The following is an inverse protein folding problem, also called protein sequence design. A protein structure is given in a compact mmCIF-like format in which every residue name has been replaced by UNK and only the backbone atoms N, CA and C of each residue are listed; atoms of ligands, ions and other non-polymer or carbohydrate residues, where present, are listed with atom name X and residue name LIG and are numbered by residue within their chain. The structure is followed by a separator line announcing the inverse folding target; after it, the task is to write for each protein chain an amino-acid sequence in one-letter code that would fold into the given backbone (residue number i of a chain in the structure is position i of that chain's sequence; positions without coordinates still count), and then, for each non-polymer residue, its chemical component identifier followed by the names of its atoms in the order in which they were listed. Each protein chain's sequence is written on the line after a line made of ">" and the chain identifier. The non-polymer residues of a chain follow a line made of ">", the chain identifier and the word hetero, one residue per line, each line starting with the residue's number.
data_IF_251291530930
#
_entry.id   IF_251291530930
#
_cell.length_a   1.000
_cell.length_b   1.000
_cell.length_c   1.000
_cell.angle_alpha   90.00
_cell.angle_beta   90.00
_cell.angle_gamma   90.00
#
_symmetry.space_group_name_H-M   'P 1'
#
loop_
_entity.id
_entity.type
_entity.pdbx_description
1 polymer ?
#
# COMPACT_ATOMS: atom_id res chain seq x y z
N UNK A 1 -10.10 -18.67 11.08
CA UNK A 1 -10.96 -18.13 10.80
C UNK A 1 -11.39 -17.49 8.98
N UNK A 2 -12.18 -18.45 8.68
CA UNK A 2 -12.33 -18.58 7.23
C UNK A 2 -12.76 -17.16 6.63
N UNK A 3 -12.05 -16.78 5.33
CA UNK A 3 -12.00 -15.74 4.60
C UNK A 3 -13.64 -15.62 3.81
N UNK A 4 -14.72 -15.23 4.38
CA UNK A 4 -15.86 -15.55 3.61
C UNK A 4 -16.29 -15.08 2.13
N UNK A 5 -16.39 -16.21 1.23
CA UNK A 5 -16.45 -15.80 -0.19
C UNK A 5 -15.47 -16.34 -1.50
N UNK A 6 -14.41 -17.60 -0.83
CA UNK A 6 -13.91 -18.24 -1.56
C UNK A 6 -14.39 -19.02 -2.09
N UNK A 7 -14.65 -19.26 -3.48
CA UNK A 7 -15.76 -20.35 -3.90
C UNK A 7 -14.95 -21.16 -4.38
N UNK A 8 -13.80 -21.64 -4.83
CA UNK A 8 -13.20 -21.91 -5.55
C UNK A 8 -11.90 -22.82 -4.82
N UNK A 9 -11.57 -24.23 -5.19
CA UNK A 9 -10.27 -24.71 -4.88
C UNK A 9 -9.15 -23.99 -4.94
N UNK A 10 -8.96 -23.15 -6.01
CA UNK A 10 -7.99 -22.38 -7.14
C UNK A 10 -7.82 -21.06 -5.81
N UNK A 11 -8.71 -20.16 -5.68
CA UNK A 11 -8.49 -19.26 -4.52
C UNK A 11 -8.09 -19.73 -3.39
N UNK A 12 -8.53 -20.41 -2.28
CA UNK A 12 -7.84 -21.40 -1.47
C UNK A 12 -6.47 -21.69 -1.85
N UNK A 13 -6.00 -22.10 -2.73
CA UNK A 13 -4.55 -22.70 -2.85
C UNK A 13 -3.97 -21.15 -3.05
N UNK A 14 -4.71 -20.42 -3.70
CA UNK A 14 -3.93 -19.13 -4.14
C UNK A 14 -3.61 -18.30 -2.66
N UNK A 15 -5.06 -18.11 -1.85
CA UNK A 15 -4.40 -17.61 -0.34
C UNK A 15 -3.29 -18.38 0.73
N UNK A 16 -3.51 -19.37 0.57
CA UNK A 16 -2.46 -20.06 1.29
C UNK A 16 -1.49 -20.21 1.27
N UNK A 17 -1.09 -19.69 -0.48
CA UNK A 17 0.11 -19.45 -1.37
C UNK A 17 1.10 -17.81 -0.18
N UNK A 18 -0.40 -17.35 -0.70
CA UNK A 18 0.11 -15.65 -0.47
C UNK A 18 0.05 -15.77 1.02
N UNK A 19 0.00 -16.39 2.25
CA UNK A 19 0.41 -16.37 3.35
C UNK A 19 1.24 -17.08 4.12
N UNK A 20 1.69 -17.74 3.00
CA UNK A 20 3.04 -18.38 3.16
C UNK A 20 4.38 -17.49 2.99
N UNK A 21 3.83 -17.04 1.76
CA UNK A 21 4.70 -15.71 1.25
C UNK A 21 4.91 -14.33 1.87
N UNK A 22 4.09 -14.14 2.34
CA UNK A 22 3.66 -12.77 3.13
C UNK A 22 4.22 -11.58 2.45
N UNK A 23 4.12 -11.37 0.76
CA UNK A 23 4.59 -10.62 0.33
C UNK A 23 4.35 -9.14 0.83
N UNK A 24 5.07 -7.94 0.32
CA UNK A 24 5.04 -6.42 1.01
C UNK A 24 3.57 -6.12 -0.07
N UNK A 25 2.64 -5.58 -0.06
CA UNK A 25 2.15 -4.97 -0.91
C UNK A 25 1.92 -3.74 -0.69
N UNK A 26 2.23 -2.15 -1.67
CA UNK A 26 1.76 -1.05 -1.89
C UNK A 26 0.08 -0.54 -2.20
N UNK A 27 -0.81 -0.35 -1.47
CA UNK A 27 -1.85 0.30 -1.60
C UNK A 27 -2.02 2.32 -1.93
N UNK A 28 -1.77 2.63 -2.90
CA UNK A 28 -1.70 3.91 -3.51
C UNK A 28 -2.86 4.66 -3.35
N UNK A 29 -4.24 3.79 -3.21
CA UNK A 29 -5.58 4.91 -3.44
C UNK A 29 -6.42 4.07 -1.91
N UNK A 30 -5.34 3.95 -0.88
CA UNK A 30 -6.30 3.55 0.16
C UNK A 30 -6.64 4.90 1.22
N UNK A 31 -6.00 5.98 0.73
CA UNK A 31 -6.31 7.22 1.56
C UNK A 31 -7.48 8.25 0.82
N UNK A 32 -7.83 7.04 -0.34
CA UNK A 32 -8.97 8.18 -1.25
C UNK A 32 -10.53 6.77 -1.70
N UNK A 33 -10.08 5.72 -1.36
CA UNK A 33 -10.52 4.85 -1.88
C UNK A 33 -10.94 3.74 -0.60
N UNK A 34 -12.47 4.08 0.21
CA UNK A 34 -12.62 3.23 1.74
C UNK A 34 -12.86 1.56 1.15
N UNK A 35 -13.05 0.92 0.16
CA UNK A 35 -13.05 -0.59 -0.47
C UNK A 35 -11.57 -0.67 -0.53
N UNK A 36 -10.55 0.22 -1.02
CA UNK A 36 -9.29 -0.40 -0.77
C UNK A 36 -8.41 -0.56 0.46
N UNK A 37 -9.07 0.51 1.28
CA UNK A 37 -8.55 0.58 2.81
C UNK A 37 -9.36 -0.58 3.34
N UNK A 38 -10.30 -0.99 3.52
CA UNK A 38 -11.11 -2.32 4.05
C UNK A 38 -10.11 -3.56 3.83
N UNK A 39 -10.06 -3.74 2.32
CA UNK A 39 -9.45 -5.05 1.77
C UNK A 39 -7.82 -4.79 2.64
N UNK A 40 -6.97 -3.90 2.38
CA UNK A 40 -5.90 -3.65 2.93
C UNK A 40 -6.09 -3.88 4.44
N UNK A 41 -6.96 -3.43 5.08
CA UNK A 41 -7.44 -4.10 6.44
C UNK A 41 -7.11 -5.53 6.82
N UNK A 42 -7.90 -5.89 5.86
CA UNK A 42 -8.87 -7.24 6.09
C UNK A 42 -7.21 -8.00 5.89
N UNK A 43 -6.93 -7.53 5.04
CA UNK A 43 -4.87 -8.51 4.23
C UNK A 43 -4.46 -8.50 5.62
N UNK A 44 -4.29 -7.52 6.33
CA UNK A 44 -3.61 -7.24 7.12
C UNK A 44 -3.62 -8.05 8.10
N UNK A 45 -4.85 -7.86 8.96
CA UNK A 45 -5.45 -8.89 9.98
C UNK A 45 -5.26 -10.06 9.84
N UNK A 46 -5.15 -10.35 8.55
CA UNK A 46 -5.25 -12.27 8.28
C UNK A 46 -4.33 -12.65 8.05
N UNK A 47 -3.15 -11.63 8.23
CA UNK A 47 -1.66 -11.78 7.53
C UNK A 47 -1.91 -12.68 6.18
N UNK A 48 -2.01 -11.66 5.27
CA UNK A 48 -1.98 -12.42 4.16
C UNK A 48 -0.69 -11.92 3.29
N UNK A 49 -0.64 -10.55 3.75
CA UNK A 49 0.62 -10.07 3.29
C UNK A 49 1.01 -8.66 4.28
N UNK A 50 1.69 -8.03 4.00
CA UNK A 50 2.13 -6.92 4.83
C UNK A 50 2.18 -5.58 3.60
N UNK A 51 1.10 -4.82 4.34
CA UNK A 51 0.63 -3.83 3.62
C UNK A 51 1.08 -2.79 3.92
N UNK A 52 1.09 -2.10 3.02
CA UNK A 52 2.06 -0.35 3.16
C UNK A 52 1.08 0.32 2.49
N UNK A 53 0.01 1.22 3.29
CA UNK A 53 -1.44 2.27 2.83
C UNK A 53 -0.40 3.38 2.25
N UNK A 54 -0.58 4.17 0.83
CA UNK A 54 0.28 5.70 1.06
C UNK A 54 -1.03 6.42 1.06
N UNK A 55 -0.96 7.48 1.62
CA UNK A 55 -2.07 8.34 1.78
C UNK A 55 -1.60 9.88 1.39
N UNK A 56 -2.62 11.11 1.27
CA UNK A 56 -1.87 12.34 1.26
C UNK A 56 -3.02 12.93 1.77
N UNK A 57 -4.04 12.13 2.26
CA UNK A 57 -5.14 12.78 3.69
C UNK A 57 -5.47 11.80 4.26
N UNK A 58 -5.37 12.05 5.57
CA UNK A 58 -5.66 10.96 6.93
C UNK A 58 -6.90 10.82 7.26
N UNK A 59 -7.81 11.91 6.60
CA UNK A 59 -9.70 11.71 6.92
C UNK A 59 -10.11 9.96 6.88
N UNK A 60 -10.30 8.95 5.89
CA UNK A 60 -9.98 8.13 6.33
C UNK A 60 -9.73 7.00 7.15
N UNK A 61 -8.07 7.18 7.40
CA UNK A 61 -7.36 6.62 8.34
C UNK A 61 -7.82 7.00 9.71
N UNK A 62 -7.88 8.24 9.95
CA UNK A 62 -8.53 8.77 11.21
C UNK A 62 -10.03 8.17 11.33
N UNK A 63 -10.87 8.09 10.49
CA UNK A 63 -12.47 7.97 10.06
C UNK A 63 -12.39 6.19 10.96
N UNK A 64 -11.41 5.45 10.32
CA UNK A 64 -11.57 3.95 10.35
C UNK A 64 -10.15 3.63 11.41
N UNK A 65 -10.27 4.46 12.31
CA UNK A 65 -9.11 4.58 13.35
C UNK A 65 -8.32 3.45 13.32
N UNK A 66 -7.22 3.78 11.95
CA UNK A 66 -6.54 2.63 11.70
C UNK A 66 -5.11 2.47 12.75
N UNK A 67 -4.60 0.92 12.79
CA UNK A 67 -3.52 1.51 14.11
C UNK A 67 -2.66 0.69 12.83
N UNK A 68 -0.83 1.06 12.92
CA UNK A 68 -0.43 0.43 12.57
C UNK A 68 0.23 -0.95 13.43
N UNK A 69 0.70 -1.79 12.46
CA UNK A 69 1.19 -3.19 12.86
C UNK A 69 2.41 -3.63 12.05
N UNK A 70 2.89 -4.76 12.62
CA UNK A 70 3.97 -5.64 11.63
C UNK A 70 3.50 -6.33 10.72
N UNK A 71 2.18 -6.03 10.23
CA UNK A 71 1.82 -5.84 8.62
C UNK A 71 0.70 -5.08 8.29
N UNK A 72 0.62 -3.73 8.75
CA UNK A 72 0.24 -2.88 8.76
C UNK A 72 1.07 -1.26 9.10
N UNK A 73 1.40 -0.41 7.55
CA UNK A 73 1.96 0.58 7.84
C UNK A 73 0.95 1.53 6.83
N UNK A 74 0.81 2.71 7.43
CA UNK A 74 0.63 3.87 6.73
C UNK A 74 1.43 4.96 6.37
N UNK A 75 1.67 5.39 5.14
CA UNK A 75 2.85 6.21 4.99
C UNK A 75 2.33 7.53 4.27
N UNK A 76 2.33 8.62 4.79
CA UNK A 76 1.81 9.88 4.49
C UNK A 76 3.13 10.57 3.14
N UNK A 77 2.71 10.26 1.95
CA UNK A 77 3.45 10.88 0.45
C UNK A 77 4.00 12.60 0.90
N UNK A 78 3.30 13.33 1.72
CA UNK A 78 3.88 14.60 2.15
C UNK A 78 4.85 14.96 2.54
N UNK A 79 4.90 14.14 3.88
CA UNK A 79 6.21 14.11 4.69
C UNK A 79 6.65 12.96 4.89
N UNK A 80 6.77 11.76 4.06
CA UNK A 80 7.59 10.69 3.90
C UNK A 80 9.33 11.31 3.98
N UNK A 81 10.10 10.68 5.15
CA UNK A 81 11.74 10.84 4.47
C UNK A 81 12.15 9.87 3.14
N UNK A 82 11.34 9.45 2.98
CA UNK A 82 11.61 8.81 2.17
C UNK A 82 11.58 9.40 0.62
N UNK A 83 10.72 10.83 0.49
CA UNK A 83 10.98 11.46 -0.64
C UNK A 83 11.72 11.92 -1.10
N UNK A 84 12.67 12.21 -0.44
CA UNK A 84 14.17 12.79 -1.37
C UNK A 84 14.91 12.04 -2.10
N UNK A 85 14.06 11.06 -1.84
CA UNK A 85 14.76 9.56 -2.00
C UNK A 85 14.79 9.30 -2.88
N UNK A 86 13.16 8.94 -3.34
CA UNK A 86 12.50 8.55 -4.17
C UNK A 86 12.29 9.58 -5.86
N UNK A 87 12.17 10.69 -4.99
CA UNK A 87 12.56 12.14 -6.13
C UNK A 87 13.47 11.82 -7.07
N UNK A 88 15.16 11.80 -6.03
CA UNK A 88 16.13 11.36 -7.09
C UNK A 88 16.15 10.14 -7.99
N UNK A 89 15.23 9.21 -7.53
CA UNK A 89 15.47 7.78 -7.96
C UNK A 89 14.49 8.12 -9.46
N UNK A 90 13.40 8.68 -9.46
CA UNK A 90 12.65 8.93 -10.39
C UNK A 90 12.94 9.93 -11.48
N UNK A 91 14.03 10.83 -11.17
CA UNK A 91 15.07 12.02 -11.94
C UNK A 91 16.08 11.12 -12.82
N UNK A 92 16.62 10.71 -12.09
CA UNK A 92 17.72 9.75 -12.60
C UNK A 92 17.33 8.77 -13.61
N UNK A 93 15.89 7.81 -13.62
CA UNK A 93 15.15 7.20 -14.58
C UNK A 93 14.98 7.88 -15.25
N UNK A 94 14.08 9.10 -15.70
CA UNK A 94 13.19 9.63 -16.32
C UNK A 94 14.31 10.82 -16.68
N UNK A 95 15.04 11.53 -16.19
CA UNK A 95 16.29 12.87 -17.46
C UNK A 95 16.47 12.47 -18.70
N UNK A 96 16.84 11.14 -19.16
CA UNK A 96 17.14 11.24 -20.55
C UNK A 96 15.78 11.07 -21.26
N UNK A 97 14.50 11.81 -20.84
CA UNK A 97 13.32 11.60 -21.72
C UNK A 97 13.00 13.17 -21.57
N UNK A 98 13.63 14.60 -21.39
CA UNK A 98 13.75 15.45 -20.71
C UNK A 98 12.72 15.74 -19.59
N UNK A 99 13.00 14.81 -18.60
CA UNK A 99 12.01 15.17 -17.22
C UNK A 99 12.87 15.35 -16.39
N UNK A 100 12.47 16.86 -15.64
CA UNK A 100 13.14 17.82 -14.58
C UNK A 100 13.06 17.20 -13.55
N UNK A 101 14.21 17.81 -12.20
CA UNK A 101 13.81 17.43 -11.38
C UNK A 101 12.96 17.92 -10.43
N UNK A 102 12.45 18.76 -10.74
CA UNK A 102 10.89 19.74 -10.06
C UNK A 102 9.55 19.01 -10.83
N UNK A 103 9.74 18.39 -11.47
CA UNK A 103 8.74 17.59 -12.57
C UNK A 103 8.70 16.08 -11.79
N UNK A 104 9.88 15.66 -10.86
CA UNK A 104 9.74 14.65 -10.36
C UNK A 104 9.72 14.77 -8.78
N UNK A 105 9.38 16.43 -8.54
CA UNK A 105 9.02 16.20 -7.04
C UNK A 105 7.37 16.81 -6.95
N UNK A 106 6.68 16.72 -8.13
CA UNK A 106 5.73 17.70 -8.17
C UNK A 106 4.66 15.83 -8.58
N UNK A 107 5.08 14.97 -8.70
CA UNK A 107 4.37 13.60 -8.84
C UNK A 107 4.58 12.52 -7.90
#
# INVERSE_FOLDING_TARGET
>A
MEIMGLNTAFEKKLLTNAKKKCKTIVLPEAGINEQVLLAGLMCAENKIAKIVMLVSDNTLIEKHKVKESDYLRVVDINTSELLPMLVNALYLKRKEKGFTEDGARDL
#
